data_IF_550935021207
#
_entry.id   IF_550935021207
#
_cell.length_a   1.000
_cell.length_b   1.000
_cell.length_c   1.000
_cell.angle_alpha   90.00
_cell.angle_beta   90.00
_cell.angle_gamma   90.00
#
_symmetry.space_group_name_H-M   'P 1'
#
loop_
_entity.id
_entity.type
_entity.pdbx_description
1 polymer ?
#
# COMPACT_ATOMS: atom_id res chain seq x y z
N UNK A 1 -12.66 2.27 8.38
CA UNK A 1 -12.27 3.48 7.71
C UNK A 1 -11.10 3.97 7.01
N UNK A 2 -10.00 4.25 7.73
CA UNK A 2 -8.90 4.68 7.22
C UNK A 2 -8.16 3.60 6.66
N UNK A 3 -8.57 2.01 6.84
CA UNK A 3 -8.03 1.27 5.78
C UNK A 3 -8.26 1.36 4.28
N UNK A 4 -9.77 0.99 4.42
CA UNK A 4 -10.44 1.64 2.96
C UNK A 4 -10.11 2.54 1.89
N UNK A 5 -9.91 3.61 2.92
CA UNK A 5 -9.09 5.17 2.05
C UNK A 5 -7.87 4.43 1.61
N UNK A 6 -6.82 4.05 2.59
CA UNK A 6 -5.36 3.67 1.85
C UNK A 6 -5.95 2.82 0.80
N UNK A 7 -6.93 1.69 1.06
CA UNK A 7 -7.41 0.34 -0.23
C UNK A 7 -7.41 1.52 -1.55
N UNK A 8 -8.52 1.84 -1.59
CA UNK A 8 -9.14 2.55 -2.27
C UNK A 8 -8.06 4.19 -3.31
N UNK A 9 -6.90 4.34 -2.11
CA UNK A 9 -6.02 5.22 -3.23
C UNK A 9 -5.20 4.23 -3.74
N UNK A 10 -4.35 3.18 -3.41
CA UNK A 10 -3.94 1.85 -3.94
C UNK A 10 -4.71 1.59 -5.23
N UNK A 11 -6.31 1.57 -5.41
CA UNK A 11 -6.27 0.89 -6.71
C UNK A 11 -6.81 1.91 -7.29
N UNK A 12 -6.87 3.09 -6.78
CA UNK A 12 -7.40 4.01 -8.25
C UNK A 12 -5.92 4.11 -8.67
N UNK A 13 -5.17 4.15 -7.86
CA UNK A 13 -3.53 4.85 -8.53
C UNK A 13 -3.01 3.35 -9.75
N UNK A 14 -3.47 2.56 -8.87
CA UNK A 14 -2.75 1.29 -10.22
C UNK A 14 -4.18 1.08 -11.07
N UNK A 15 -4.89 1.65 -10.96
CA UNK A 15 -6.04 1.55 -12.32
C UNK A 15 -5.64 3.03 -13.00
N UNK A 16 -5.47 4.02 -12.91
CA UNK A 16 -4.37 5.11 -13.64
C UNK A 16 -3.41 4.82 -14.43
N UNK A 17 -2.36 4.08 -13.36
CA UNK A 17 -1.33 3.61 -14.21
C UNK A 17 -1.69 2.70 -15.49
N UNK A 18 -2.49 1.35 -15.43
CA UNK A 18 -2.77 1.31 -16.17
C UNK A 18 -3.42 1.85 -17.31
N UNK A 19 -4.26 2.17 -17.01
CA UNK A 19 -4.93 3.33 -18.21
C UNK A 19 -4.36 4.20 -18.85
N UNK A 20 -2.81 4.82 -18.43
CA UNK A 20 -2.08 5.37 -18.84
C UNK A 20 -0.69 4.67 -19.70
N UNK A 21 -1.06 3.45 -19.93
CA UNK A 21 0.02 2.82 -20.27
C UNK A 21 0.56 3.72 -21.91
N UNK A 22 -0.07 4.14 -22.64
CA UNK A 22 0.60 4.45 -23.65
C UNK A 22 1.15 5.72 -23.70
N UNK A 23 1.18 6.87 -22.40
CA UNK A 23 2.29 7.54 -21.73
C UNK A 23 3.42 7.10 -21.25
N UNK A 24 3.70 6.18 -20.97
CA UNK A 24 5.02 5.43 -20.06
C UNK A 24 6.09 6.08 -21.36
N UNK A 25 6.11 6.23 -22.57
CA UNK A 25 7.35 6.50 -23.20
C UNK A 25 8.27 7.79 -22.55
N UNK A 26 7.45 8.65 -21.59
CA UNK A 26 7.86 9.57 -21.18
C UNK A 26 8.39 9.57 -19.39
N UNK A 27 9.44 9.18 -19.14
CA UNK A 27 10.87 8.92 -17.93
C UNK A 27 9.18 10.15 -17.14
N UNK A 28 9.42 11.55 -17.75
CA UNK A 28 8.97 12.04 -16.56
C UNK A 28 7.37 12.37 -15.91
N UNK A 29 6.81 11.54 -17.16
CA UNK A 29 5.50 11.51 -16.95
C UNK A 29 5.37 10.07 -15.51
N UNK A 30 5.88 9.09 -15.83
CA UNK A 30 6.18 7.95 -15.09
C UNK A 30 6.84 8.11 -13.91
N UNK A 31 7.73 9.38 -13.91
CA UNK A 31 8.25 9.92 -12.23
C UNK A 31 7.01 10.64 -11.85
N UNK A 32 6.72 11.80 -12.09
CA UNK A 32 5.74 12.42 -11.64
C UNK A 32 4.56 11.42 -11.35
N UNK A 33 3.67 10.52 -12.01
CA UNK A 33 2.68 9.97 -11.50
C UNK A 33 3.27 8.51 -10.12
N UNK A 34 3.87 8.38 -10.24
CA UNK A 34 4.63 7.29 -9.24
C UNK A 34 4.69 8.18 -8.11
N UNK A 35 5.40 9.91 -8.01
CA UNK A 35 5.67 10.69 -7.69
C UNK A 35 3.96 11.06 -6.50
N UNK A 36 3.12 11.65 -7.36
CA UNK A 36 1.63 11.58 -6.92
C UNK A 36 1.22 10.38 -6.11
N UNK A 37 1.26 9.30 -6.76
CA UNK A 37 1.15 8.10 -6.26
C UNK A 37 1.33 7.89 -4.57
N UNK A 38 2.76 7.57 -4.98
CA UNK A 38 3.41 7.84 -3.43
C UNK A 38 3.18 9.00 -2.02
N UNK A 39 2.54 10.01 -2.58
CA UNK A 39 2.39 11.44 -2.03
C UNK A 39 1.20 10.88 -1.47
N UNK A 40 0.23 10.43 -2.07
CA UNK A 40 -1.39 9.62 -1.75
C UNK A 40 -1.29 9.08 -0.59
N UNK A 41 -0.26 7.94 -0.74
CA UNK A 41 -0.27 6.48 -0.52
C UNK A 41 0.28 7.44 0.75
N UNK A 42 1.46 8.34 1.25
CA UNK A 42 1.68 8.88 2.64
C UNK A 42 0.63 9.70 3.22
N UNK A 43 -0.05 10.65 2.54
CA UNK A 43 -1.54 11.48 2.84
C UNK A 43 -2.43 10.32 3.53
N UNK A 44 -2.88 9.11 2.92
CA UNK A 44 -3.62 7.91 3.28
C UNK A 44 -3.07 7.30 4.42
N UNK A 45 -1.98 6.95 4.63
CA UNK A 45 -1.13 6.60 5.71
C UNK A 45 -1.29 7.51 7.22
N UNK A 46 -0.98 8.69 6.58
CA UNK A 46 -0.85 9.68 8.09
C UNK A 46 -2.35 9.57 8.22
N UNK A 47 -3.48 9.60 7.47
CA UNK A 47 -4.97 9.71 8.08
C UNK A 47 -5.03 8.42 8.55
N UNK A 48 -4.31 7.25 8.75
CA UNK A 48 -4.16 6.05 9.40
C UNK A 48 -4.15 6.05 10.52
N UNK A 49 -2.95 6.92 9.94
CA UNK A 49 -2.23 6.99 12.24
C UNK A 49 -2.60 7.80 12.91
N UNK A 50 -3.38 9.11 12.17
CA UNK A 50 -4.02 9.91 12.98
C UNK A 50 -5.27 9.07 14.14
N UNK A 51 -6.03 7.74 13.48
CA UNK A 51 -7.10 7.17 13.54
C UNK A 51 -6.41 6.47 14.15
N UNK A 52 -5.34 5.48 14.74
CA UNK A 52 -5.03 4.41 15.24
C UNK A 52 -3.87 5.42 16.28
N UNK A 53 -3.79 6.78 16.37
CA UNK A 53 -2.70 7.30 17.48
C UNK A 53 -3.33 6.85 18.94
N UNK A 54 -1.58 6.09 19.38
CA UNK A 54 -2.09 5.98 20.75
C UNK A 54 -2.11 4.29 21.16
N UNK A 55 -1.76 3.48 19.81
CA UNK A 55 -1.78 2.11 20.22
C UNK A 55 -0.55 1.63 19.85
N UNK A 56 -0.38 0.52 20.47
CA UNK A 56 1.41 -0.12 20.13
C UNK A 56 1.30 -0.42 18.34
N UNK A 57 0.34 -0.21 17.66
CA UNK A 57 0.75 -0.17 15.74
C UNK A 57 0.95 1.37 15.47
N UNK A 58 0.74 2.04 15.90
CA UNK A 58 0.52 3.80 15.43
C UNK A 58 1.89 4.20 15.10
N UNK A 59 3.03 3.43 15.89
CA UNK A 59 4.64 3.67 15.17
C UNK A 59 4.47 3.40 13.97
N UNK A 60 4.48 2.12 14.18
CA UNK A 60 4.73 1.14 12.52
C UNK A 60 4.21 1.86 11.28
N UNK A 61 2.90 2.34 11.63
CA UNK A 61 2.02 3.33 10.43
C UNK A 61 2.62 4.50 10.11
N UNK A 62 3.13 5.11 11.32
CA UNK A 62 4.38 6.09 11.24
C UNK A 62 5.39 6.15 10.22
N UNK A 63 6.19 5.14 10.43
CA UNK A 63 7.15 4.56 9.70
C UNK A 63 7.05 4.45 8.04
N UNK A 64 5.68 3.61 7.76
CA UNK A 64 5.53 3.67 6.62
C UNK A 64 4.67 4.83 5.73
N UNK A 65 4.53 6.07 6.36
CA UNK A 65 4.05 7.02 6.49
C UNK A 65 5.62 8.03 5.93
N UNK A 66 6.57 8.24 6.46
CA UNK A 66 7.41 8.67 6.60
C UNK A 66 8.10 7.87 5.09
N UNK A 67 8.34 6.71 5.14
CA UNK A 67 9.18 5.63 3.69
C UNK A 67 8.21 6.12 2.13
N UNK A 68 7.22 6.60 3.09
CA UNK A 68 6.29 7.04 1.20
C UNK A 68 6.37 8.32 0.95
N UNK A 69 6.84 9.28 1.88
CA UNK A 69 6.59 10.82 1.65
C UNK A 69 8.69 10.51 1.48
N UNK A 70 9.19 9.76 2.14
CA UNK A 70 11.22 9.90 1.49
C UNK A 70 11.03 9.89 0.41
N UNK A 71 10.61 8.57 0.05
CA UNK A 71 10.42 8.14 -1.59
C UNK A 71 10.09 8.70 -2.78
N UNK A 72 8.26 9.68 -2.14
CA UNK A 72 8.44 10.96 -2.88
C UNK A 72 8.75 12.09 -3.15
N UNK A 73 9.65 12.34 -1.86
CA UNK A 73 11.01 13.22 -1.78
C UNK A 73 12.29 13.23 -3.05
N UNK A 74 12.95 11.64 -2.38
CA UNK A 74 13.68 11.32 -3.67
C UNK A 74 13.21 11.48 -5.24
N UNK A 75 12.32 10.90 -5.43
CA UNK A 75 11.76 11.11 -7.32
C UNK A 75 11.73 12.64 -7.64
N UNK A 76 11.55 13.90 -6.54
CA UNK A 76 12.14 14.76 -7.00
C UNK A 76 13.28 15.53 -7.83
N UNK A 77 14.39 14.60 -7.54
CA UNK A 77 15.30 14.49 -7.92
C UNK A 77 16.08 13.80 -9.20
N UNK A 78 15.03 12.69 -9.48
CA UNK A 78 15.06 11.79 -10.64
C UNK A 78 14.88 12.09 -11.89
N UNK A 79 15.63 12.00 -12.45
CA UNK A 79 15.19 12.27 -14.46
C UNK A 79 15.42 11.17 -15.21
N UNK A 80 16.26 10.16 -14.90
CA UNK A 80 16.47 8.72 -15.73
C UNK A 80 15.44 7.57 -14.74
N UNK A 81 15.26 6.51 -15.53
CA UNK A 81 14.30 5.53 -15.43
C UNK A 81 15.37 4.56 -14.28
N UNK A 82 16.60 4.48 -14.46
CA UNK A 82 17.47 3.82 -13.34
C UNK A 82 17.27 4.39 -11.78
N UNK A 83 17.16 5.56 -11.78
CA UNK A 83 16.59 6.64 -10.18
C UNK A 83 15.27 5.85 -10.17
N UNK A 84 14.21 6.02 -11.36
CA UNK A 84 12.73 5.92 -10.96
C UNK A 84 12.54 4.25 -10.50
N UNK A 85 13.81 3.77 -11.19
CA UNK A 85 13.58 1.67 -10.26
C UNK A 85 14.32 2.03 -9.16
N UNK A 86 15.52 2.47 -8.91
CA UNK A 86 16.08 2.42 -7.50
C UNK A 86 15.17 2.93 -6.31
N UNK A 87 14.48 3.95 -6.56
CA UNK A 87 13.60 4.55 -5.60
C UNK A 87 12.31 3.55 -5.25
N UNK A 88 11.72 3.27 -6.55
CA UNK A 88 10.73 2.25 -6.43
C UNK A 88 10.82 1.06 -5.57
N UNK A 89 12.09 0.62 -5.89
CA UNK A 89 12.60 -1.04 -5.15
C UNK A 89 12.86 -0.53 -4.00
N UNK A 90 13.66 0.67 -3.38
CA UNK A 90 14.34 0.58 -2.03
C UNK A 90 12.85 0.95 -1.55
N UNK A 91 11.47 1.70 -1.87
CA UNK A 91 10.56 2.12 -1.19
C UNK A 91 9.95 0.80 -0.97
N UNK A 92 9.99 -0.18 -2.23
CA UNK A 92 8.91 -1.31 -1.82
C UNK A 92 9.90 -2.58 -0.74
N UNK A 93 11.26 -2.43 -0.65
CA UNK A 93 12.06 -2.95 0.14
C UNK A 93 11.79 -2.53 1.61
N UNK A 94 11.78 -1.42 1.82
CA UNK A 94 11.75 -1.02 3.22
C UNK A 94 10.21 -1.22 3.70
N UNK A 95 9.05 -0.84 3.05
CA UNK A 95 7.87 -1.58 3.22
C UNK A 95 7.80 -3.05 3.32
N UNK A 96 8.21 -3.57 2.98
CA UNK A 96 8.50 -5.35 2.76
C UNK A 96 9.00 -5.42 4.68
N UNK A 97 10.41 -5.09 5.06
CA UNK A 97 11.23 -5.13 6.35
C UNK A 97 10.27 -4.65 7.17
N UNK A 98 9.15 -3.03 7.09
CA UNK A 98 8.32 -2.68 8.15
C UNK A 98 7.26 -4.18 8.25
N UNK A 99 6.84 -4.55 7.40
CA UNK A 99 5.81 -5.33 6.99
C UNK A 99 6.39 -6.96 7.78
N UNK A 100 7.40 -7.22 7.51
CA UNK A 100 8.22 -8.55 8.05
C UNK A 100 8.16 -8.20 9.67
N UNK A 101 8.68 -7.23 10.14
CA UNK A 101 8.87 -6.73 11.63
C UNK A 101 7.72 -6.26 12.39
N UNK A 102 6.62 -6.20 11.88
CA UNK A 102 5.13 -5.79 11.74
C UNK A 102 4.53 -7.52 12.61
N UNK A 103 5.33 -8.55 11.76
CA UNK A 103 4.53 -9.60 11.34
C UNK A 103 5.48 -10.54 12.78
N UNK A 104 6.54 -10.23 12.47
CA UNK A 104 7.67 -11.31 14.03
C UNK A 104 7.37 -10.84 15.03
N UNK A 105 6.71 -9.66 14.96
CA UNK A 105 6.16 -8.69 16.70
C UNK A 105 4.65 -8.91 16.85
N UNK A 106 4.29 -10.10 15.90
CA UNK A 106 2.73 -10.14 16.15
C UNK A 106 1.95 -8.93 16.55
N UNK A 107 2.39 -8.44 15.75
CA UNK A 107 1.29 -7.01 15.47
C UNK A 107 0.07 -7.07 14.75
N UNK A 108 0.09 -7.63 13.36
CA UNK A 108 -0.31 -8.37 12.19
C UNK A 108 -0.62 -9.53 11.76
N UNK A 109 -2.01 -10.07 11.63
CA UNK A 109 -2.46 -11.13 11.25
C UNK A 109 -1.43 -11.79 9.85
N UNK A 110 -1.13 -12.90 10.25
CA UNK A 110 -0.27 -13.42 9.16
C UNK A 110 -1.22 -13.65 8.21
N UNK A 111 -2.41 -13.63 7.77
CA UNK A 111 -3.01 -13.39 6.99
C UNK A 111 -3.31 -12.21 5.64
N UNK A 112 -2.87 -11.18 6.51
CA UNK A 112 -2.57 -10.01 6.24
C UNK A 112 -1.56 -9.76 5.93
N UNK A 113 -0.94 -10.28 6.57
CA UNK A 113 1.05 -9.32 6.59
C UNK A 113 1.55 -10.24 5.31
N UNK A 114 1.38 -11.38 5.06
CA UNK A 114 1.91 -12.24 4.43
C UNK A 114 1.92 -12.10 2.79
N UNK A 115 0.72 -11.84 2.11
CA UNK A 115 0.29 -11.40 0.78
C UNK A 115 1.39 -9.72 0.47
N UNK A 116 0.68 -8.91 1.39
CA UNK A 116 1.51 -7.76 1.60
C UNK A 116 3.08 -7.37 1.71
N UNK A 117 3.86 -8.59 2.36
CA UNK A 117 4.95 -8.86 2.71
C UNK A 117 5.80 -9.36 1.05
N UNK A 118 4.79 -10.43 0.65
CA UNK A 118 5.61 -10.79 -0.98
C UNK A 118 5.27 -10.17 -1.99
N UNK A 119 4.31 -9.37 -1.78
CA UNK A 119 3.88 -8.46 -3.11
C UNK A 119 5.07 -7.29 -3.39
N UNK A 120 5.66 -6.77 -1.68
CA UNK A 120 6.36 -5.52 -1.73
C UNK A 120 7.50 -6.70 -2.18
N UNK A 121 8.13 -7.64 -2.13
CA UNK A 121 9.65 -8.39 -2.09
C UNK A 121 9.61 -8.47 -3.93
N UNK A 122 8.26 -8.99 -4.19
CA UNK A 122 8.43 -9.63 -5.87
C UNK A 122 8.40 -7.96 -6.13
N UNK A 123 7.57 -6.78 -5.98
CA UNK A 123 7.74 -5.56 -6.74
C UNK A 123 9.34 -5.32 -6.89
N UNK A 124 10.07 -4.93 -5.23
CA UNK A 124 11.42 -4.99 -4.96
C UNK A 124 12.22 -5.60 -6.28
N UNK A 125 12.41 -6.71 -6.48
CA UNK A 125 13.03 -7.69 -7.44
C UNK A 125 12.40 -7.71 -8.82
N UNK A 126 11.68 -6.99 -9.02
CA UNK A 126 10.64 -7.46 -10.77
C UNK A 126 11.61 -6.21 -10.93
N UNK A 127 11.36 -4.85 -10.22
CA UNK A 127 12.24 -3.49 -10.36
C UNK A 127 13.24 -3.35 -11.13
N UNK A 128 13.92 -4.20 -9.87
CA UNK A 128 15.41 -3.77 -9.90
C UNK A 128 15.45 -4.96 -11.46
N UNK A 129 15.21 -6.16 -11.84
CA UNK A 129 15.36 -6.92 -13.39
C UNK A 129 15.15 -5.79 -14.09
N UNK A 130 14.08 -5.39 -14.62
CA UNK A 130 13.43 -4.39 -15.58
C UNK A 130 13.87 -2.81 -15.29
N UNK A 131 15.01 -2.41 -14.42
CA UNK A 131 15.36 -1.39 -14.42
C UNK A 131 15.56 -0.03 -15.40
N UNK A 132 16.07 -1.06 -16.78
CA UNK A 132 16.26 -0.34 -17.78
C UNK A 132 14.57 0.31 -18.77
N UNK A 133 13.51 -0.76 -18.27
CA UNK A 133 12.34 0.09 -19.17
C UNK A 133 11.16 0.44 -18.26
N UNK A 134 11.24 1.99 -18.33
CA UNK A 134 10.59 2.74 -17.44
C UNK A 134 9.22 2.14 -17.31
N UNK A 135 8.25 1.47 -18.71
CA UNK A 135 6.98 1.25 -18.73
C UNK A 135 6.79 -0.23 -17.97
N UNK A 136 7.64 -0.93 -17.80
CA UNK A 136 7.76 -2.06 -17.04
C UNK A 136 8.00 -1.80 -15.31
N UNK A 137 8.32 -0.82 -15.40
CA UNK A 137 8.68 -0.32 -14.03
C UNK A 137 7.40 0.06 -13.46
N UNK A 138 6.79 1.40 -14.23
CA UNK A 138 5.78 1.66 -13.53
C UNK A 138 4.51 0.79 -14.08
N UNK A 139 4.36 0.12 -14.62
CA UNK A 139 3.65 -1.15 -15.02
C UNK A 139 3.50 -2.34 -13.60
N UNK A 140 4.67 -2.91 -13.20
CA UNK A 140 4.71 -3.32 -11.98
C UNK A 140 4.14 -2.77 -10.53
N UNK A 141 4.59 -1.16 -10.59
CA UNK A 141 4.35 -0.32 -9.51
C UNK A 141 2.70 -0.04 -9.40
N UNK A 142 1.53 -0.18 -10.68
CA UNK A 142 0.83 -0.37 -10.86
C UNK A 142 -0.33 -1.29 -10.18
N UNK A 143 0.27 -2.64 -11.27
CA UNK A 143 -0.21 -4.24 -10.48
C UNK A 143 0.00 -4.18 -9.20
N UNK A 144 1.21 -3.81 -8.27
CA UNK A 144 1.37 -4.42 -7.09
C UNK A 144 0.47 -3.53 -6.10
N UNK A 145 -0.16 -2.22 -6.72
CA UNK A 145 -0.80 -0.74 -6.22
C UNK A 145 -2.21 -1.54 -6.35
N UNK A 146 -2.42 -1.82 -7.36
CA UNK A 146 -4.15 -2.85 -7.59
C UNK A 146 -4.23 -4.32 -6.63
N UNK A 147 -3.37 -4.49 -6.69
CA UNK A 147 -2.85 -5.65 -5.66
C UNK A 147 -3.79 -5.63 -4.33
N UNK A 148 -2.41 -5.14 -3.75
CA UNK A 148 -2.46 -4.13 -2.73
C UNK A 148 -3.92 -3.78 -2.28
N UNK A 149 -4.47 -3.27 -3.15
CA UNK A 149 -5.86 -2.27 -3.06
C UNK A 149 -6.82 -3.38 -2.63
N UNK A 150 -6.71 -4.08 -4.03
CA UNK A 150 -7.79 -5.45 -3.12
C UNK A 150 -7.71 -5.92 -2.09
N UNK A 151 -6.16 -6.64 -1.64
CA UNK A 151 -6.37 -7.49 -0.19
C UNK A 151 -6.11 -6.31 0.91
N UNK A 152 -6.05 -5.29 0.79
CA UNK A 152 -6.15 -4.36 1.97
C UNK A 152 -7.69 -3.94 2.40
N UNK A 153 -8.20 -3.72 1.05
CA UNK A 153 -9.68 -3.71 0.66
C UNK A 153 -10.77 -4.91 1.46
N UNK A 154 -10.47 -6.37 1.01
CA UNK A 154 -10.98 -7.45 1.35
C UNK A 154 -10.72 -7.42 2.92
N UNK A 155 -9.43 -7.01 3.60
CA UNK A 155 -9.27 -7.25 4.96
C UNK A 155 -9.92 -6.36 5.99
N UNK A 156 -10.40 -4.88 5.28
CA UNK A 156 -10.97 -3.77 5.98
C UNK A 156 -12.24 -4.29 6.19
N UNK A 157 -13.17 -4.87 5.47
CA UNK A 157 -14.48 -5.36 4.99
C UNK A 157 -14.85 -6.82 5.99
N UNK A 158 -13.76 -7.74 6.13
CA UNK A 158 -13.71 -8.72 7.55
C UNK A 158 -13.74 -7.99 8.44
N UNK A 159 -12.93 -7.26 9.26
CA UNK A 159 -12.87 -6.62 10.09
C UNK A 159 -14.04 -5.82 10.50
N UNK A 160 -15.20 -5.86 10.16
CA UNK A 160 -16.32 -4.78 10.64
C UNK A 160 -17.19 -6.01 11.57
N UNK A 161 -17.90 -5.36 12.61
CA UNK A 161 -18.47 -6.30 13.31
C UNK A 161 -19.75 -7.15 12.61
N UNK A 162 -19.73 -8.08 13.08
CA UNK A 162 -20.73 -9.12 12.18
C UNK A 162 -22.19 -8.58 13.65
N UNK A 163 -23.44 -8.15 12.65
CA UNK A 163 -24.35 -7.59 13.74
C UNK A 163 -24.92 -9.32 14.21
N UNK A 164 -24.72 -9.23 14.83
CA UNK A 164 -24.86 -10.22 16.23
C UNK A 164 -26.70 -10.22 16.00
N UNK A 165 -27.14 -11.27 15.48
CA UNK A 165 -28.94 -11.69 15.39
C UNK A 165 -29.24 -11.38 17.02
N UNK A 166 -30.42 -10.60 17.45
CA UNK A 166 -30.93 -9.94 18.58
C UNK A 166 -30.84 -12.08 18.76
N UNK A 167 -30.63 -11.88 19.82
CA UNK A 167 -30.54 -13.35 21.20
C UNK A 167 -32.19 -13.84 20.99
N UNK A 168 -33.05 -14.75 20.95
CA UNK A 168 -34.40 -14.45 21.16
C UNK A 168 -34.10 -14.51 22.58
N UNK A 169 -35.32 -13.66 23.13
CA UNK A 169 -35.58 -13.41 25.05
C UNK A 169 -35.81 -14.86 25.37
N UNK A 170 -35.76 -15.93 25.68
CA UNK A 170 -36.00 -16.84 26.28
C UNK A 170 -36.98 -16.69 27.42
N UNK A 171 -37.75 -15.13 28.17
CA UNK A 171 -38.72 -14.43 28.68
C UNK A 171 -40.64 -14.72 27.82
N UNK A 172 -40.30 -14.89 26.27
CA UNK A 172 -41.49 -15.09 25.55
C UNK A 172 -42.34 -16.24 25.73
N UNK A 173 -41.56 -17.45 26.41
CA UNK A 173 -41.86 -19.03 26.26
C UNK A 173 -43.45 -19.11 27.22
N UNK A 174 -43.11 -18.33 28.45
CA UNK A 174 -44.00 -18.36 29.40
C UNK A 174 -44.73 -17.20 29.74
N UNK A 175 -46.15 -17.10 28.78
CA UNK A 175 -47.20 -16.16 29.12
C UNK A 175 -48.52 -16.73 28.48
#
# INVERSE_FOLDING_TARGET
MAKVLRAAVLFIAGVVIALTASLHQQVSFDVMLVLATLTLIGIATIVEYLANRGTAESWWIAARAIVAFGAAGALLAITDTIGLALVTALWAALTAVITLMRLVRGVQPRRVALPSLLLSIALAVLVIVVAQDPVAVTGFFGAYAILRGVFLGISAFEAAPEVQPPTPNADTVER
#
